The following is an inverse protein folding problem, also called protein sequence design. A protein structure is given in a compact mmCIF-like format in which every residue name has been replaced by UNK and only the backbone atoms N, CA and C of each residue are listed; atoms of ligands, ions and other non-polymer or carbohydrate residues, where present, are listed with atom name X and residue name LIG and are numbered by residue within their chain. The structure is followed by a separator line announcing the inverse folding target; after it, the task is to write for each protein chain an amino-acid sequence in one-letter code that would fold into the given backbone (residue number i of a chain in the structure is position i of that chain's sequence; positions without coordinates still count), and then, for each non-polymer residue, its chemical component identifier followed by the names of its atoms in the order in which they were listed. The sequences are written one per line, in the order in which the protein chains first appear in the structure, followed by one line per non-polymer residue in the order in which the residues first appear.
data_IF_420934788075
#
_entry.id   IF_420934788075
#
_cell.length_a   1.000
_cell.length_b   1.000
_cell.length_c   1.000
_cell.angle_alpha   90.00
_cell.angle_beta   90.00
_cell.angle_gamma   90.00
#
_symmetry.space_group_name_H-M   'P 1'
#
loop_
_entity.id
_entity.type
_entity.pdbx_description
1 polymer ?
#
# COMPACT_ATOMS: atom_id res chain seq x y z
N UNK A 1 1.56 20.71 2.05
CA UNK A 1 1.12 19.38 2.87
C UNK A 1 -0.43 18.96 3.52
N UNK A 2 -0.43 17.81 3.11
CA UNK A 2 -2.11 17.58 3.46
C UNK A 2 -2.17 17.19 4.60
N UNK A 3 -3.26 17.81 5.49
CA UNK A 3 -3.41 17.74 6.79
C UNK A 3 -3.85 16.48 6.96
N UNK A 4 -3.39 15.90 8.17
CA UNK A 4 -3.40 14.47 8.83
C UNK A 4 -4.74 14.32 9.51
N UNK A 5 -5.20 12.95 8.84
CA UNK A 5 -7.05 12.76 8.89
C UNK A 5 -7.39 12.23 10.20
N UNK A 6 -7.94 12.81 11.23
CA UNK A 6 -8.60 12.04 12.16
C UNK A 6 -10.30 12.10 12.31
N UNK A 7 -10.27 10.66 12.40
CA UNK A 7 -11.92 10.53 12.79
C UNK A 7 -12.51 10.71 14.08
N UNK A 8 -13.40 11.48 14.45
CA UNK A 8 -13.76 11.46 16.27
C UNK A 8 -15.09 10.62 16.08
N UNK A 9 -15.55 9.85 16.77
CA UNK A 9 -16.92 8.93 16.98
C UNK A 9 -17.10 9.70 18.91
N UNK A 10 -17.94 9.70 19.09
CA UNK A 10 -18.67 10.37 20.02
C UNK A 10 -20.46 10.84 19.94
N UNK A 11 -21.30 10.24 20.76
CA UNK A 11 -22.71 10.65 21.05
C UNK A 11 -22.92 11.67 21.20
N UNK A 12 -22.22 12.39 23.18
CA UNK A 12 -22.50 13.44 23.34
C UNK A 12 -21.82 14.87 22.22
N UNK A 13 -22.83 15.37 22.03
CA UNK A 13 -22.54 17.01 20.86
C UNK A 13 -21.73 17.64 21.46
N UNK A 14 -21.74 17.87 23.03
CA UNK A 14 -20.93 18.97 23.23
C UNK A 14 -19.32 18.65 23.58
N UNK A 15 -19.02 17.29 23.99
CA UNK A 15 -17.82 16.81 24.02
C UNK A 15 -17.29 15.89 22.31
N UNK A 16 -18.29 15.95 21.71
CA UNK A 16 -17.95 15.78 20.77
C UNK A 16 -17.07 17.35 19.43
N UNK A 17 -17.93 18.20 19.56
CA UNK A 17 -17.55 19.83 19.48
C UNK A 17 -16.35 20.04 19.83
N UNK A 18 -16.15 20.22 21.27
CA UNK A 18 -14.84 20.25 21.80
C UNK A 18 -13.86 19.43 21.53
N UNK A 19 -13.58 18.11 21.30
CA UNK A 19 -12.72 17.42 20.68
C UNK A 19 -12.50 17.85 18.77
N UNK A 20 -13.66 18.46 18.18
CA UNK A 20 -12.94 18.57 16.81
C UNK A 20 -12.75 19.96 17.13
N UNK A 21 -13.32 21.39 17.49
CA UNK A 21 -12.42 21.95 17.96
C UNK A 21 -10.73 22.19 18.33
N UNK A 22 -10.75 21.37 19.15
CA UNK A 22 -9.18 21.08 19.88
C UNK A 22 -8.47 20.89 18.76
N UNK A 23 -9.21 19.91 17.87
CA UNK A 23 -7.97 18.93 16.83
C UNK A 23 -8.13 19.94 16.07
N UNK A 24 -8.98 20.07 14.71
CA UNK A 24 -9.22 21.29 13.90
C UNK A 24 -8.14 22.66 14.08
N UNK A 25 -8.19 23.66 15.24
CA UNK A 25 -7.38 23.97 15.98
C UNK A 25 -5.58 23.72 15.73
N UNK A 26 -5.49 22.48 16.16
CA UNK A 26 -4.08 21.84 16.09
C UNK A 26 -3.28 21.50 14.64
N UNK A 27 -3.84 21.92 13.32
CA UNK A 27 -3.72 21.88 12.36
C UNK A 27 -4.23 20.55 11.85
N UNK A 28 -4.96 19.39 12.41
CA UNK A 28 -5.79 18.60 11.44
C UNK A 28 -7.05 18.23 11.34
N UNK A 29 -7.12 17.60 10.28
CA UNK A 29 -8.56 17.25 9.27
C UNK A 29 -9.22 16.91 10.07
N UNK A 30 -10.43 17.02 10.45
CA UNK A 30 -10.47 16.21 11.35
C UNK A 30 -12.40 15.98 10.68
N UNK A 31 -13.34 14.93 11.13
CA UNK A 31 -14.58 14.14 10.59
C UNK A 31 -14.94 14.13 11.78
N UNK A 32 -16.09 13.45 12.28
CA UNK A 32 -17.34 13.30 13.15
C UNK A 32 -17.85 12.08 12.87
N UNK A 33 -18.48 11.75 13.75
CA UNK A 33 -19.57 10.62 13.79
C UNK A 33 -19.89 10.39 15.18
N UNK A 34 -21.69 10.26 15.00
CA UNK A 34 -22.37 9.95 16.12
C UNK A 34 -22.80 8.64 16.71
N UNK A 35 -21.87 7.46 16.00
CA UNK A 35 -21.72 6.04 16.54
C UNK A 35 -20.96 5.39 15.59
N UNK A 36 -20.70 4.58 16.09
CA UNK A 36 -19.74 3.46 15.07
C UNK A 36 -19.92 2.73 13.79
N UNK A 37 -21.40 2.92 13.79
CA UNK A 37 -22.34 2.74 12.36
C UNK A 37 -22.13 4.03 11.48
N UNK A 38 -22.41 5.17 11.65
CA UNK A 38 -21.92 5.96 11.38
C UNK A 38 -20.64 6.18 10.83
N UNK A 39 -19.60 5.84 11.72
CA UNK A 39 -18.04 5.80 11.43
C UNK A 39 -17.54 4.85 10.43
N UNK A 40 -18.04 3.77 10.30
CA UNK A 40 -17.84 2.53 9.22
C UNK A 40 -18.07 3.39 7.69
N UNK A 41 -19.30 4.16 7.55
CA UNK A 41 -19.63 4.62 6.57
C UNK A 41 -18.95 5.52 6.08
N UNK A 42 -18.57 6.51 6.98
CA UNK A 42 -17.22 7.58 6.62
C UNK A 42 -16.21 6.94 6.29
N UNK A 43 -15.76 5.68 6.88
CA UNK A 43 -13.96 5.15 6.02
C UNK A 43 -14.37 4.61 4.55
N UNK A 44 -14.97 4.71 3.73
CA UNK A 44 -15.59 3.83 2.48
C UNK A 44 -14.59 5.38 1.90
N UNK A 45 -14.75 6.60 2.39
CA UNK A 45 -14.53 8.06 1.85
C UNK A 45 -13.20 8.38 1.97
N UNK A 46 -13.46 8.63 3.63
CA UNK A 46 -12.54 9.37 4.52
C UNK A 46 -11.05 8.41 4.98
N UNK A 47 -10.13 8.12 4.96
CA UNK A 47 -9.27 7.54 5.28
C UNK A 47 -8.69 8.38 6.38
N UNK A 48 -8.78 8.14 7.40
CA UNK A 48 -8.28 8.63 8.42
C UNK A 48 -7.06 7.71 8.95
N UNK A 49 -6.26 8.42 9.51
CA UNK A 49 -4.77 7.76 9.94
C UNK A 49 -5.23 7.56 11.57
N UNK A 50 -6.31 8.12 12.47
CA UNK A 50 -6.27 7.81 13.66
C UNK A 50 -7.98 7.74 13.69
N UNK A 51 -8.50 7.08 14.81
CA UNK A 51 -10.18 7.13 15.14
C UNK A 51 -9.73 7.49 16.84
N UNK A 52 -10.68 8.36 17.35
CA UNK A 52 -10.54 8.40 18.38
C UNK A 52 -12.17 8.03 18.65
N UNK A 53 -12.37 7.43 19.66
CA UNK A 53 -13.41 6.78 19.49
C UNK A 53 -14.38 6.41 21.35
N UNK A 54 -15.36 7.09 21.48
CA UNK A 54 -16.18 6.82 23.25
C UNK A 54 -16.29 5.32 22.96
N UNK A 55 -15.83 5.08 24.22
CA UNK A 55 -16.30 3.37 24.55
C UNK A 55 -17.58 3.32 24.72
N UNK A 56 -18.73 4.04 24.83
CA UNK A 56 -20.04 3.74 25.01
C UNK A 56 -21.08 5.01 24.21
N UNK A 57 -21.53 4.31 23.37
CA UNK A 57 -22.32 5.07 22.18
C UNK A 57 -23.55 4.11 21.66
N UNK A 58 -24.62 4.39 21.48
CA UNK A 58 -25.70 4.00 20.87
C UNK A 58 -25.79 3.48 19.84
N UNK A 59 -26.34 2.30 19.09
CA UNK A 59 -26.48 1.55 18.10
C UNK A 59 -24.81 0.77 17.69
N UNK A 60 -24.08 1.25 18.01
CA UNK A 60 -22.71 0.59 17.95
C UNK A 60 -21.50 1.72 18.82
N UNK A 61 -21.03 0.83 19.32
CA UNK A 61 -20.32 1.08 20.85
C UNK A 61 -18.60 0.98 20.04
N UNK A 62 -17.81 1.49 20.75
CA UNK A 62 -16.38 1.77 20.53
C UNK A 62 -15.35 0.65 20.36
N UNK A 63 -16.11 -0.47 21.21
CA UNK A 63 -15.30 -1.95 21.04
C UNK A 63 -15.89 -2.15 20.00
N UNK A 64 -16.98 -2.66 19.01
CA UNK A 64 -17.68 -3.49 18.31
C UNK A 64 -17.02 -2.51 16.77
N UNK A 65 -16.76 -1.00 17.24
CA UNK A 65 -16.29 -0.35 16.26
C UNK A 65 -14.93 -0.65 15.77
N UNK A 66 -14.26 -0.63 17.11
CA UNK A 66 -12.65 -1.29 17.20
C UNK A 66 -12.50 -2.49 16.57
N UNK A 67 -13.24 -4.01 16.92
CA UNK A 67 -13.05 -4.55 16.40
C UNK A 67 -13.45 -5.26 14.86
N UNK A 68 -14.57 -4.27 14.41
CA UNK A 68 -14.42 -4.76 12.58
C UNK A 68 -13.77 -3.52 12.16
N UNK A 69 -12.86 -2.55 12.36
CA UNK A 69 -11.57 -1.87 12.27
C UNK A 69 -10.63 -2.82 11.89
N UNK A 70 -10.11 -3.52 13.19
CA UNK A 70 -8.89 -4.40 13.52
C UNK A 70 -8.88 -5.21 12.46
N UNK A 71 -10.41 -6.12 12.05
CA UNK A 71 -10.61 -7.02 11.55
C UNK A 71 -10.68 -6.79 9.88
N UNK A 72 -10.56 -5.67 9.13
CA UNK A 72 -10.72 -5.22 7.86
C UNK A 72 -8.64 -4.95 7.31
N UNK A 73 -8.42 -5.83 6.92
CA UNK A 73 -7.12 -5.50 5.71
C UNK A 73 -6.80 -4.28 5.35
N UNK A 74 -7.57 -3.53 4.68
CA UNK A 74 -7.76 -1.82 4.33
C UNK A 74 -7.66 -0.94 5.36
N UNK A 75 -8.09 -1.79 6.79
CA UNK A 75 -8.48 -0.58 7.93
C UNK A 75 -7.45 -0.74 9.23
N UNK A 76 -6.79 -1.67 9.49
CA UNK A 76 -6.20 -2.37 10.45
C UNK A 76 -5.02 -2.45 11.41
N UNK A 77 -4.45 -0.98 10.20
CA UNK A 77 -3.61 -0.33 10.35
C UNK A 77 -3.76 1.52 10.62
N UNK A 78 -4.97 1.85 10.85
CA UNK A 78 -5.61 3.11 11.29
C UNK A 78 -5.26 2.61 12.53
N UNK A 79 -4.82 3.58 13.79
CA UNK A 79 -4.67 3.74 15.09
C UNK A 79 -6.01 4.69 15.88
N UNK A 80 -5.95 3.27 16.60
CA UNK A 80 -7.34 3.51 17.62
C UNK A 80 -7.08 3.76 19.24
N UNK A 81 -7.89 5.07 19.34
CA UNK A 81 -7.95 5.33 20.49
C UNK A 81 -9.30 5.61 21.54
N UNK A 82 -9.35 4.37 22.32
CA UNK A 82 -10.41 4.80 23.04
C UNK A 82 -10.82 5.59 24.03
N UNK A 83 -11.63 6.25 24.41
CA UNK A 83 -11.81 7.14 25.69
C UNK A 83 -13.16 6.40 26.39
N UNK A 84 -12.52 6.48 27.57
CA UNK A 84 -13.43 5.91 28.35
C UNK A 84 -13.38 5.93 29.41
N UNK A 85 -14.69 6.25 30.10
CA UNK A 85 -15.12 6.94 31.90
C UNK A 85 -14.82 5.80 33.06
N UNK A 86 -13.89 4.78 32.67
CA UNK A 86 -13.57 3.64 33.43
C UNK A 86 -12.18 3.31 33.22
N UNK A 87 -12.16 3.60 34.59
CA UNK A 87 -10.78 3.76 34.89
C UNK A 87 -10.35 2.58 35.61
N UNK A 88 -10.77 1.02 35.81
CA UNK A 88 -10.87 -0.21 36.04
C UNK A 88 -9.41 -0.50 35.65
N UNK A 89 -8.82 -1.40 36.05
CA UNK A 89 -7.66 -2.21 35.45
C UNK A 89 -7.88 -3.73 34.23
N UNK A 90 -9.40 -3.88 34.38
CA UNK A 90 -9.82 -4.70 33.98
C UNK A 90 -10.91 -4.32 32.33
N UNK A 91 -11.14 -3.55 32.68
CA UNK A 91 -11.64 -2.79 31.19
C UNK A 91 -10.61 -2.15 30.50
N UNK A 92 -9.60 -1.70 30.84
CA UNK A 92 -8.24 -1.54 30.28
C UNK A 92 -7.68 -1.97 29.48
N UNK A 93 -8.02 -3.49 30.23
CA UNK A 93 -7.17 -4.82 29.64
C UNK A 93 -8.63 -5.16 28.69
N UNK A 94 -9.10 -5.47 28.98
CA UNK A 94 -10.41 -6.08 27.64
C UNK A 94 -10.36 -4.93 26.35
N UNK A 95 -10.21 -3.64 26.58
CA UNK A 95 -9.60 -2.59 25.00
C UNK A 95 -8.64 -3.16 24.73
N UNK A 96 -7.91 -3.11 25.58
CA UNK A 96 -6.04 -3.85 24.22
C UNK A 96 -6.28 -4.82 24.07
N UNK A 97 -7.06 -5.74 24.70
CA UNK A 97 -7.23 -7.71 23.87
C UNK A 97 -8.04 -7.72 22.75
N UNK A 98 -9.18 -6.30 22.60
CA UNK A 98 -9.88 -5.88 21.24
C UNK A 98 -8.91 -5.43 20.42
N UNK A 99 -7.60 -5.18 20.31
CA UNK A 99 -7.07 -4.46 19.43
C UNK A 99 -6.72 -2.84 19.22
N UNK A 100 -7.29 -2.30 20.21
CA UNK A 100 -6.94 -0.88 20.29
C UNK A 100 -5.87 -0.35 21.02
N UNK A 101 -5.46 0.51 20.12
CA UNK A 101 -3.73 0.65 19.95
C UNK A 101 -3.55 1.41 21.60
N UNK A 102 -4.53 2.44 21.68
CA UNK A 102 -4.58 3.33 23.08
C UNK A 102 -5.23 3.71 23.51
N UNK A 103 -5.48 3.92 25.16
CA UNK A 103 -6.84 4.48 25.37
C UNK A 103 -7.10 5.17 26.75
N UNK A 104 -7.64 6.42 26.46
CA UNK A 104 -7.45 7.48 27.55
C UNK A 104 -8.80 7.92 28.78
N UNK A 105 -8.69 7.90 30.04
CA UNK A 105 -9.76 8.07 30.77
C UNK A 105 -10.38 9.20 30.76
N UNK A 106 -11.88 9.81 31.20
CA UNK A 106 -12.36 10.66 30.91
C UNK A 106 -12.28 11.15 32.40
N UNK A 107 -12.09 12.39 32.57
CA UNK A 107 -11.92 13.97 31.80
C UNK A 107 -10.36 13.51 31.28
N UNK A 108 -10.53 13.85 30.00
CA UNK A 108 -9.89 13.80 28.79
C UNK A 108 -8.85 15.01 28.85
N UNK A 109 -7.59 14.99 29.17
CA UNK A 109 -6.53 16.30 29.14
C UNK A 109 -6.11 16.52 28.06
N UNK A 110 -6.66 17.87 27.67
CA UNK A 110 -6.22 17.94 26.15
C UNK A 110 -4.88 17.90 25.75
N UNK A 111 -3.94 18.41 26.39
CA UNK A 111 -2.34 17.78 26.05
C UNK A 111 -1.72 16.50 26.07
N UNK A 112 -2.29 15.45 26.81
CA UNK A 112 -2.63 13.71 26.80
C UNK A 112 -2.86 13.16 25.31
N UNK A 113 -4.45 13.66 24.87
CA UNK A 113 -4.94 13.48 23.80
C UNK A 113 -3.69 13.74 22.59
N UNK A 114 -3.53 15.26 22.76
CA UNK A 114 -2.84 15.76 21.71
C UNK A 114 -1.33 15.12 21.10
N UNK A 115 -0.68 14.61 22.80
CA UNK A 115 0.18 14.06 22.61
C UNK A 115 -0.02 12.20 22.07
N UNK A 116 -1.06 11.53 22.34
CA UNK A 116 -1.27 10.27 22.05
C UNK A 116 -1.12 10.39 20.50
N UNK A 117 -2.23 11.36 19.65
CA UNK A 117 -2.40 11.67 18.34
C UNK A 117 -1.29 11.46 18.19
N UNK A 118 -0.03 12.61 18.17
CA UNK A 118 1.12 12.73 17.85
C UNK A 118 1.96 11.14 17.79
N UNK A 119 1.73 10.32 18.65
CA UNK A 119 2.38 9.05 18.43
C UNK A 119 2.08 8.19 17.99
N UNK A 120 0.54 8.21 17.70
CA UNK A 120 -0.17 7.15 16.47
C UNK A 120 -0.23 7.67 15.25
N UNK A 121 -0.10 8.99 14.79
CA UNK A 121 0.19 9.33 13.47
C UNK A 121 1.70 8.68 13.08
N UNK A 122 2.68 8.90 14.51
CA UNK A 122 4.01 8.57 13.85
C UNK A 122 4.07 7.08 13.96
N UNK A 123 3.53 6.08 14.83
CA UNK A 123 3.01 4.84 14.73
C UNK A 123 2.59 4.36 13.33
N UNK A 124 1.42 4.78 12.63
CA UNK A 124 0.82 4.65 11.63
C UNK A 124 1.58 4.58 10.95
N UNK A 125 2.19 5.91 10.26
CA UNK A 125 3.54 6.30 8.94
C UNK A 125 4.47 5.37 9.13
N UNK A 126 5.00 4.70 10.05
CA UNK A 126 5.68 3.39 10.03
C UNK A 126 4.76 2.35 9.60
N UNK A 127 4.47 1.91 10.11
CA UNK A 127 3.44 0.42 9.57
C UNK A 127 3.17 0.59 8.02
N UNK A 128 3.09 1.92 7.46
CA UNK A 128 2.15 1.72 6.11
C UNK A 128 3.88 2.11 5.29
N UNK A 129 4.91 2.79 5.85
CA UNK A 129 6.40 2.45 5.63
C UNK A 129 6.54 1.13 5.22
N UNK A 130 6.83 0.22 6.28
CA UNK A 130 7.14 -0.87 6.73
C UNK A 130 6.24 -2.22 5.77
N UNK A 131 5.00 -1.75 5.26
CA UNK A 131 3.91 -2.35 4.67
C UNK A 131 4.22 -1.89 2.70
N UNK A 132 4.50 -0.99 2.75
CA UNK A 132 5.39 -0.72 1.38
C UNK A 132 6.82 -1.23 0.69
N UNK A 133 7.65 -1.54 1.89
CA UNK A 133 9.04 -1.77 2.08
C UNK A 133 8.74 -3.46 1.91
N UNK A 134 7.94 -3.95 2.38
CA UNK A 134 7.37 -6.14 2.50
C UNK A 134 6.71 -5.71 1.10
N UNK A 135 5.98 -5.31 0.72
CA UNK A 135 5.35 -5.46 -0.39
C UNK A 135 6.45 -5.81 -1.92
N UNK A 136 7.05 -3.73 -1.95
CA UNK A 136 8.31 -4.07 -2.77
C UNK A 136 9.36 -5.07 -2.81
N UNK A 137 9.77 -5.16 -1.88
CA UNK A 137 10.87 -6.92 -1.45
C UNK A 137 9.91 -8.07 -2.01
N UNK A 138 8.59 -8.17 -1.88
CA UNK A 138 8.14 -9.41 -2.29
C UNK A 138 8.06 -9.36 -3.81
N UNK A 139 7.98 -8.29 -4.85
CA UNK A 139 7.80 -8.06 -5.71
C UNK A 139 9.40 -8.25 -6.42
N UNK A 140 9.95 -7.65 -5.95
CA UNK A 140 11.82 -8.00 -6.31
C UNK A 140 11.94 -9.47 -6.32
N UNK A 141 11.85 -9.88 -5.55
CA UNK A 141 12.10 -11.76 -4.95
C UNK A 141 11.01 -12.34 -6.49
N UNK A 142 9.76 -12.02 -6.50
CA UNK A 142 9.16 -12.65 -7.72
C UNK A 142 9.90 -12.74 -8.88
N UNK A 143 10.25 -11.22 -9.04
CA UNK A 143 11.16 -10.91 -10.43
C UNK A 143 12.32 -11.53 -10.83
N UNK A 144 13.26 -11.62 -9.21
CA UNK A 144 14.51 -11.98 -9.40
C UNK A 144 13.85 -13.64 -10.17
N UNK A 145 13.15 -14.28 -9.34
CA UNK A 145 12.41 -16.04 -9.69
C UNK A 145 12.07 -16.07 -11.35
N UNK A 146 11.12 -15.36 -11.86
CA UNK A 146 10.88 -15.23 -13.42
C UNK A 146 11.47 -15.08 -14.00
N UNK A 147 12.91 -13.94 -13.55
CA UNK A 147 13.82 -13.86 -14.53
C UNK A 147 15.11 -15.05 -14.73
N UNK A 148 14.89 -15.91 -13.53
CA UNK A 148 16.15 -17.40 -13.73
C UNK A 148 14.87 -18.18 -14.42
N UNK A 149 14.14 -18.36 -14.38
CA UNK A 149 12.75 -19.78 -14.91
C UNK A 149 13.03 -18.77 -16.51
N UNK A 150 12.53 -17.56 -16.80
CA UNK A 150 12.92 -17.06 -18.20
C UNK A 150 14.43 -17.21 -19.04
N UNK A 151 15.78 -16.88 -18.27
CA UNK A 151 16.91 -16.96 -18.92
C UNK A 151 17.48 -18.88 -18.75
N UNK A 152 16.69 -19.55 -18.30
CA UNK A 152 16.93 -20.83 -18.46
C UNK A 152 16.75 -21.40 -20.12
N UNK A 153 15.17 -21.53 -20.31
CA UNK A 153 14.60 -21.34 -21.87
C UNK A 153 15.42 -20.58 -22.94
N UNK A 154 15.38 -19.39 -22.47
CA UNK A 154 16.21 -18.50 -23.58
C UNK A 154 17.74 -18.58 -23.90
N UNK A 155 18.24 -19.31 -23.03
CA UNK A 155 19.89 -20.20 -23.18
C UNK A 155 19.81 -20.62 -23.81
N UNK A 156 18.61 -22.01 -23.92
CA UNK A 156 18.52 -23.07 -24.57
C UNK A 156 18.26 -23.04 -25.69
N UNK A 157 16.95 -22.14 -26.40
CA UNK A 157 16.79 -21.09 -27.31
C UNK A 157 17.95 -20.71 -28.70
N UNK A 158 18.60 -19.82 -27.76
CA UNK A 158 20.30 -19.31 -28.22
C UNK A 158 20.96 -20.30 -28.52
N UNK A 159 21.31 -21.05 -27.97
CA UNK A 159 22.21 -22.54 -28.14
C UNK A 159 21.72 -23.69 -29.70
N UNK A 160 20.78 -23.91 -29.22
CA UNK A 160 20.16 -24.57 -30.68
C UNK A 160 19.78 -23.60 -31.77
N UNK A 161 19.42 -22.47 -31.84
CA UNK A 161 19.44 -21.80 -33.17
C UNK A 161 21.00 -21.60 -33.51
N UNK A 162 22.17 -21.67 -32.52
CA UNK A 162 23.12 -21.43 -33.04
C UNK A 162 24.02 -22.99 -33.68
N UNK A 163 23.30 -23.52 -32.93
CA UNK A 163 23.90 -25.13 -33.89
C UNK A 163 22.91 -25.32 -35.11
N UNK A 164 21.83 -24.98 -34.77
CA UNK A 164 21.33 -25.07 -36.50
C UNK A 164 21.66 -24.18 -37.38
N UNK A 165 22.27 -22.89 -37.44
CA UNK A 165 22.97 -21.90 -38.08
C UNK A 165 23.82 -22.65 -38.67
N UNK A 166 24.79 -23.25 -37.83
CA UNK A 166 26.03 -24.05 -38.51
C UNK A 166 25.54 -25.15 -39.25
N UNK A 167 24.44 -25.89 -39.04
CA UNK A 167 24.34 -27.31 -39.78
C UNK A 167 23.92 -26.21 -41.04
N UNK A 168 23.31 -25.04 -41.26
CA UNK A 168 22.74 -24.43 -42.54
C UNK A 168 23.85 -23.97 -42.96
N UNK A 169 25.05 -23.20 -42.25
CA UNK A 169 26.12 -22.63 -43.45
C UNK A 169 26.82 -24.29 -43.92
N UNK A 170 26.99 -25.28 -43.25
CA UNK A 170 27.54 -26.11 -43.64
C UNK A 170 26.79 -27.19 -44.83
N UNK A 171 25.50 -26.91 -44.68
CA UNK A 171 24.41 -27.01 -46.24
C UNK A 171 24.52 -26.47 -46.79
N UNK A 172 24.93 -24.96 -47.10
CA UNK A 172 25.28 -23.64 -48.09
C UNK A 172 23.64 -23.38 -48.54
N UNK A 173 22.87 -23.54 -47.35
CA UNK A 173 21.42 -23.03 -47.77
C UNK A 173 21.54 -21.30 -47.02
N UNK A 174 20.98 -20.37 -48.10
CA UNK A 174 21.73 -18.76 -47.73
C UNK A 174 20.09 -18.28 -47.55
N UNK A 175 19.20 -18.92 -47.57
CA UNK A 175 17.78 -17.88 -47.41
C UNK A 175 17.51 -18.02 -45.67
N UNK A 176 17.97 -17.87 -44.93
CA UNK A 176 17.72 -17.93 -43.38
C UNK A 176 18.28 -17.07 -42.56
N UNK A 177 18.66 -16.00 -43.15
CA UNK A 177 19.78 -15.43 -42.38
C UNK A 177 19.01 -14.00 -42.08
N UNK A 178 17.72 -13.71 -42.38
CA UNK A 178 16.52 -12.77 -42.40
C UNK A 178 16.03 -13.22 -41.19
N UNK A 179 15.32 -14.59 -41.26
CA UNK A 179 14.40 -15.27 -40.54
C UNK A 179 15.42 -15.30 -39.07
N UNK A 180 16.75 -15.49 -39.07
CA UNK A 180 17.25 -15.81 -38.12
C UNK A 180 17.25 -14.09 -37.33
N UNK A 181 18.08 -13.27 -38.55
CA UNK A 181 18.07 -12.44 -37.58
C UNK A 181 16.90 -11.18 -36.45
N UNK A 182 15.42 -11.92 -37.30
CA UNK A 182 14.34 -11.02 -36.72
C UNK A 182 14.21 -12.36 -35.12
N UNK A 183 14.71 -13.60 -35.48
CA UNK A 183 14.48 -13.86 -34.20
C UNK A 183 15.53 -13.84 -32.76
N UNK A 184 16.99 -13.60 -33.30
CA UNK A 184 18.04 -13.24 -32.62
C UNK A 184 17.65 -11.72 -32.06
N UNK A 185 16.92 -11.27 -32.87
CA UNK A 185 16.53 -9.36 -32.13
C UNK A 185 15.36 -9.49 -31.00
N UNK A 186 14.71 -10.52 -31.64
CA UNK A 186 13.63 -10.36 -30.26
C UNK A 186 14.18 -11.47 -29.26
N UNK A 187 14.88 -12.38 -29.12
CA UNK A 187 15.52 -12.64 -28.45
C UNK A 187 16.21 -11.54 -27.19
N UNK A 188 17.06 -10.91 -27.87
CA UNK A 188 17.64 -9.84 -27.39
C UNK A 188 16.97 -8.76 -26.66
N UNK A 189 15.43 -8.30 -26.93
CA UNK A 189 14.35 -7.57 -26.60
C UNK A 189 14.08 -8.53 -25.48
N UNK A 190 13.62 -9.54 -25.52
CA UNK A 190 12.62 -10.34 -24.41
C UNK A 190 14.51 -11.03 -22.85
N UNK A 191 15.43 -10.68 -23.31
CA UNK A 191 16.46 -10.25 -22.21
C UNK A 191 16.95 -9.63 -21.80
N UNK A 192 16.98 -8.07 -22.59
CA UNK A 192 16.99 -7.19 -22.19
C UNK A 192 15.71 -6.56 -20.62
N UNK A 193 14.34 -7.13 -21.37
CA UNK A 193 13.40 -6.82 -20.67
C UNK A 193 13.63 -7.98 -19.58
N UNK A 194 13.57 -8.78 -19.44
CA UNK A 194 14.16 -9.91 -18.15
C UNK A 194 15.01 -9.08 -17.26
N UNK A 195 16.28 -8.66 -18.14
CA UNK A 195 17.42 -7.81 -16.89
C UNK A 195 16.87 -6.65 -16.46
N UNK A 196 16.44 -6.02 -16.87
CA UNK A 196 15.36 -4.43 -16.32
C UNK A 196 14.38 -4.95 -15.24
N UNK A 197 13.37 -5.95 -15.43
CA UNK A 197 12.70 -6.41 -14.31
C UNK A 197 13.62 -7.28 -13.21
N UNK A 198 14.58 -7.67 -13.37
CA UNK A 198 15.38 -8.44 -12.14
C UNK A 198 16.10 -7.44 -11.55
N UNK A 199 16.24 -6.11 -11.88
CA UNK A 199 16.93 -5.10 -11.29
C UNK A 199 16.16 -3.84 -11.16
N UNK A 200 15.04 -3.98 -10.78
CA UNK A 200 14.14 -3.48 -10.27
C UNK A 200 14.30 -3.07 -8.81
N UNK A 201 14.86 -1.99 -8.28
CA UNK A 201 15.29 -1.56 -6.90
C UNK A 201 14.25 -1.64 -6.15
N UNK A 202 13.34 -0.91 -7.13
CA UNK A 202 12.10 -0.10 -6.46
C UNK A 202 10.92 0.09 -7.47
N UNK A 203 9.98 -1.08 -7.66
CA UNK A 203 8.88 -1.40 -8.67
C UNK A 203 8.06 -0.06 -8.24
N UNK A 204 8.20 1.27 -9.16
CA UNK A 204 6.90 1.55 -9.45
C UNK A 204 6.01 1.42 -10.22
N UNK A 205 4.32 1.09 -9.54
CA UNK A 205 3.02 0.69 -10.07
C UNK A 205 2.21 1.46 -10.45
N UNK A 206 1.90 1.66 -11.88
CA UNK A 206 1.23 2.52 -12.33
C UNK A 206 0.03 1.90 -12.80
N UNK A 207 -0.79 2.42 -13.30
CA UNK A 207 -2.68 2.28 -13.37
C UNK A 207 -2.24 2.00 -14.76
N UNK A 208 -2.52 0.53 -15.14
CA UNK A 208 -2.88 0.84 -16.37
C UNK A 208 -4.42 -0.47 -17.05
N UNK A 209 -5.19 0.63 -17.25
CA UNK A 209 -6.54 0.33 -17.23
C UNK A 209 -7.49 -0.43 -16.68
N UNK A 210 -8.55 0.56 -15.94
CA UNK A 210 -9.82 0.32 -15.05
C UNK A 210 -9.65 -0.53 -14.14
N UNK A 211 -8.55 -1.34 -13.65
CA UNK A 211 -8.43 -1.87 -12.38
C UNK A 211 -7.02 -2.93 -12.34
N UNK A 212 -6.17 -2.71 -13.40
CA UNK A 212 -4.80 -3.56 -13.36
C UNK A 212 -3.78 -1.73 -13.23
N UNK A 213 -2.78 -2.74 -12.22
CA UNK A 213 -1.66 -2.38 -12.23
C UNK A 213 -0.52 -3.17 -12.41
N UNK A 214 0.40 -2.06 -13.12
CA UNK A 214 1.62 -2.43 -14.28
C UNK A 214 3.16 -1.84 -13.79
N UNK A 215 3.88 -2.77 -13.07
CA UNK A 215 5.12 -2.40 -13.11
C UNK A 215 5.87 -1.52 -13.92
N UNK A 216 5.93 -0.19 -13.76
CA UNK A 216 7.12 0.65 -14.92
C UNK A 216 8.26 0.39 -14.59
N UNK A 217 8.34 -0.52 -16.46
CA UNK A 217 9.75 -0.75 -16.43
C UNK A 217 10.66 0.49 -17.00
N UNK A 218 11.74 1.42 -16.39
CA UNK A 218 11.99 2.75 -17.23
C UNK A 218 13.42 2.03 -18.23
N UNK A 219 12.70 2.22 -19.15
CA UNK A 219 13.30 1.64 -20.59
C UNK A 219 14.65 3.01 -20.78
N UNK A 220 15.63 2.92 -20.01
CA UNK A 220 16.58 3.53 -20.41
C UNK A 220 17.60 2.99 -21.52
N UNK A 221 17.14 3.16 -22.89
CA UNK A 221 17.62 3.18 -23.95
C UNK A 221 17.18 3.15 -24.88
N UNK A 222 15.78 4.14 -26.17
CA UNK A 222 15.56 4.28 -26.60
C UNK A 222 15.17 5.75 -27.29
N UNK A 223 16.27 6.36 -27.93
CA UNK A 223 16.40 7.93 -28.82
C UNK A 223 15.17 8.11 -29.75
N UNK A 224 14.10 8.87 -29.37
CA UNK A 224 12.87 8.86 -30.28
C UNK A 224 13.62 9.68 -30.99
N UNK A 225 13.32 8.56 -32.72
CA UNK A 225 13.17 8.50 -33.84
C UNK A 225 11.72 9.41 -34.09
N UNK A 226 11.84 11.04 -34.15
CA UNK A 226 10.92 11.36 -34.61
C UNK A 226 10.68 10.88 -35.93
N UNK A 227 9.39 10.02 -36.52
CA UNK A 227 8.60 10.42 -37.72
C UNK A 227 8.01 11.88 -37.97
N UNK A 228 8.67 12.62 -38.47
CA UNK A 228 7.63 13.42 -39.66
C UNK A 228 7.10 13.36 -40.45
N UNK A 229 6.05 12.93 -40.48
CA UNK A 229 4.58 13.06 -41.65
C UNK A 229 5.35 14.34 -42.56
N UNK A 230 5.08 13.48 -43.76
CA UNK A 230 4.78 14.55 -44.61
C UNK A 230 3.12 14.39 -45.77
#
# INVERSE_FOLDING_TARGET
MDKDKILIVEDEEDTRFILERLLTKNDYEVKTANNGAEALKLLAEYKPKIIVADWTMPVMDGIDLCNRIKSSESNKLIYYILLTARASLKDRVTGLDIGADDFLVKPIENQELLARIRSGIRIHNLQNELKKIEHNKAIGEMACTIGHQINNPLSSLIMTLKELQTELDQAKINNYQEDFYVINESIERIKKFVEALVNLDNPEMVDYASDNKMIKINNTGGSESGIKEK
#
